data_IF_639906133073
#
_entry.id   IF_639906133073
#
_cell.length_a   1.000
_cell.length_b   1.000
_cell.length_c   1.000
_cell.angle_alpha   90.00
_cell.angle_beta   90.00
_cell.angle_gamma   90.00
#
_symmetry.space_group_name_H-M   'P 1'
#
loop_
_entity.id
_entity.type
_entity.pdbx_description
1 polymer ?
#
# COMPACT_ATOMS: atom_id res chain seq x y z
N UNK A 1 -33.84 -15.83 -32.05
CA UNK A 1 -33.17 -16.28 -30.64
C UNK A 1 -31.65 -15.97 -30.96
N UNK A 2 -31.23 -14.40 -29.75
CA UNK A 2 -30.01 -14.06 -29.91
C UNK A 2 -29.87 -14.44 -28.74
N UNK A 3 -28.76 -15.45 -28.82
CA UNK A 3 -28.00 -16.29 -27.60
C UNK A 3 -26.52 -14.89 -27.26
N UNK A 4 -27.34 -14.48 -26.04
CA UNK A 4 -26.13 -13.16 -25.15
C UNK A 4 -25.24 -14.10 -24.50
N UNK A 5 -24.02 -14.38 -25.00
CA UNK A 5 -22.64 -14.47 -24.55
C UNK A 5 -22.36 -13.80 -23.55
N UNK A 6 -23.27 -14.50 -22.30
CA UNK A 6 -22.41 -13.60 -20.40
C UNK A 6 -20.73 -14.60 -20.74
N UNK A 7 -19.88 -13.40 -20.96
CA UNK A 7 -18.83 -14.10 -20.64
C UNK A 7 -18.42 -14.04 -19.36
N UNK A 8 -18.86 -14.76 -18.44
CA UNK A 8 -18.12 -15.43 -17.13
C UNK A 8 -16.70 -14.42 -16.43
N UNK A 9 -16.81 -13.57 -15.68
CA UNK A 9 -15.62 -12.91 -15.13
C UNK A 9 -14.36 -14.13 -14.77
N UNK A 10 -15.35 -15.15 -14.42
CA UNK A 10 -14.78 -16.64 -14.17
C UNK A 10 -13.60 -17.46 -14.87
N UNK A 11 -13.51 -16.69 -16.21
CA UNK A 11 -12.39 -17.63 -16.94
C UNK A 11 -11.28 -16.42 -17.20
N UNK A 12 -11.09 -15.50 -17.05
CA UNK A 12 -10.11 -15.09 -17.28
C UNK A 12 -8.75 -15.34 -16.42
N UNK A 13 -7.58 -16.02 -16.59
CA UNK A 13 -6.33 -16.43 -16.40
C UNK A 13 -6.13 -15.50 -15.03
N UNK A 14 -5.57 -15.77 -13.91
CA UNK A 14 -5.06 -15.14 -12.99
C UNK A 14 -4.17 -13.97 -14.06
N UNK A 15 -3.89 -12.74 -13.66
CA UNK A 15 -2.80 -11.95 -13.94
C UNK A 15 -2.03 -11.89 -13.37
N UNK A 16 -0.73 -12.98 -13.70
CA UNK A 16 0.27 -12.56 -12.78
C UNK A 16 0.86 -11.39 -12.35
N UNK A 17 0.65 -10.85 -11.35
CA UNK A 17 1.39 -9.61 -11.46
C UNK A 17 3.31 -10.08 -11.13
N UNK A 18 4.33 -9.66 -12.02
CA UNK A 18 5.27 -9.80 -11.55
C UNK A 18 5.98 -8.87 -10.17
N UNK A 19 7.04 -9.71 -9.22
CA UNK A 19 6.74 -8.67 -8.23
C UNK A 19 8.23 -7.74 -8.55
N UNK A 20 8.10 -6.73 -8.13
CA UNK A 20 8.88 -5.20 -8.66
C UNK A 20 10.10 -5.48 -8.25
N UNK A 21 10.39 -6.62 -6.94
CA UNK A 21 11.36 -6.90 -5.58
C UNK A 21 11.61 -5.61 -4.80
N UNK A 22 12.75 -5.07 -4.86
CA UNK A 22 12.55 -4.02 -3.49
C UNK A 22 12.47 -2.57 -3.59
N UNK A 23 11.85 -1.84 -3.03
CA UNK A 23 11.72 -0.50 -3.48
C UNK A 23 11.98 0.51 -2.41
N UNK A 24 12.08 1.78 -2.32
CA UNK A 24 12.18 2.88 -1.42
C UNK A 24 11.13 3.78 -1.71
N UNK A 25 10.86 4.24 -0.64
CA UNK A 25 9.89 5.73 -0.68
C UNK A 25 10.61 6.85 -1.83
N UNK A 26 10.81 7.47 -2.58
CA UNK A 26 10.93 8.59 -3.57
C UNK A 26 10.86 9.75 -2.52
N UNK A 27 11.99 10.25 -2.09
CA UNK A 27 12.21 11.50 -0.93
C UNK A 27 13.00 12.58 -1.99
N UNK A 28 12.61 13.78 -1.45
CA UNK A 28 13.40 14.86 -2.31
C UNK A 28 14.66 15.04 -1.92
N UNK A 29 14.84 14.98 -0.70
CA UNK A 29 16.24 14.58 0.31
C UNK A 29 17.36 14.16 -0.88
N UNK A 30 16.77 12.89 -1.56
CA UNK A 30 17.95 11.71 -2.16
C UNK A 30 17.99 11.78 -4.10
N UNK A 31 17.01 12.53 -4.50
CA UNK A 31 16.78 13.36 -5.64
C UNK A 31 18.28 12.83 -6.67
N UNK A 32 19.22 13.57 -6.26
CA UNK A 32 20.56 13.86 -6.21
C UNK A 32 21.41 12.60 -6.42
N UNK A 33 21.65 12.37 -5.67
CA UNK A 33 21.67 10.94 -4.89
C UNK A 33 21.51 9.53 -6.02
N UNK A 34 20.41 9.52 -6.18
CA UNK A 34 19.64 8.84 -6.98
C UNK A 34 20.19 8.89 -8.29
N UNK A 35 20.09 10.11 -8.82
CA UNK A 35 21.19 10.41 -10.26
C UNK A 35 22.14 10.12 -10.68
N UNK A 36 22.90 10.10 -9.53
CA UNK A 36 24.13 10.57 -9.62
C UNK A 36 25.08 9.17 -9.14
N UNK A 37 24.02 8.50 -8.34
CA UNK A 37 25.07 7.09 -8.09
C UNK A 37 23.98 6.21 -8.36
N UNK A 38 23.23 5.86 -9.22
CA UNK A 38 22.33 4.66 -9.53
C UNK A 38 22.21 3.78 -8.68
N UNK A 39 21.68 3.73 -7.70
CA UNK A 39 21.63 2.85 -6.23
C UNK A 39 20.92 1.59 -6.48
N UNK A 40 21.16 0.62 -6.08
CA UNK A 40 20.72 -0.50 -6.29
C UNK A 40 19.24 -0.96 -5.63
N UNK A 41 17.81 -0.21 -6.02
CA UNK A 41 16.77 0.07 -5.55
C UNK A 41 16.41 -0.64 -7.10
N UNK A 42 15.10 -1.73 -6.88
CA UNK A 42 14.62 -2.39 -8.22
C UNK A 42 13.48 -1.16 -8.27
N UNK A 43 12.73 -0.35 -7.93
CA UNK A 43 11.92 0.37 -7.91
C UNK A 43 11.39 1.50 -7.05
N UNK A 44 10.69 2.66 -7.14
CA UNK A 44 10.58 3.65 -6.45
C UNK A 44 8.78 3.96 -6.34
N UNK A 45 8.64 4.53 -4.78
CA UNK A 45 7.55 4.61 -4.68
C UNK A 45 7.08 5.82 -4.10
N UNK A 46 6.27 6.43 -5.13
CA UNK A 46 6.18 8.49 -4.75
C UNK A 46 4.67 8.59 -4.14
N UNK A 47 4.82 9.62 -3.44
CA UNK A 47 3.44 10.24 -2.41
C UNK A 47 2.76 11.13 -4.00
N UNK A 48 2.16 10.35 -4.76
CA UNK A 48 0.94 10.98 -5.52
C UNK A 48 1.10 12.52 -5.63
N UNK A 49 0.60 13.15 -4.28
CA UNK A 49 -0.02 14.33 -4.09
C UNK A 49 1.50 15.33 -3.84
N UNK A 50 2.49 15.04 -3.90
CA UNK A 50 3.69 15.95 -3.90
C UNK A 50 3.55 16.10 -5.76
N UNK A 51 3.31 15.39 -6.82
CA UNK A 51 3.24 15.75 -7.68
C UNK A 51 2.25 16.01 -8.83
N UNK A 52 0.90 16.28 -8.21
CA UNK A 52 0.19 16.97 -8.47
C UNK A 52 0.25 18.55 -8.43
N UNK A 53 1.31 18.87 -9.48
CA UNK A 53 1.87 20.27 -9.51
C UNK A 53 1.75 20.46 -11.31
N UNK A 54 2.04 21.96 -11.45
CA UNK A 54 1.95 22.21 -13.34
C UNK A 54 3.20 22.04 -13.78
N UNK A 55 4.45 22.14 -13.12
CA UNK A 55 5.91 22.06 -13.10
C UNK A 55 6.81 22.54 -11.96
N UNK A 56 8.28 22.37 -12.42
CA UNK A 56 9.07 22.81 -11.19
C UNK A 56 10.05 21.53 -10.92
N UNK A 57 10.66 22.14 -9.97
CA UNK A 57 11.90 20.88 -9.36
C UNK A 57 11.34 19.25 -9.07
N UNK A 58 10.32 19.05 -8.69
CA UNK A 58 9.93 18.13 -8.23
C UNK A 58 9.28 16.88 -9.35
N UNK A 59 8.62 17.98 -10.72
CA UNK A 59 8.37 17.13 -12.23
C UNK A 59 9.49 16.81 -12.83
N UNK A 60 10.27 17.78 -12.76
CA UNK A 60 12.08 17.18 -13.20
C UNK A 60 12.45 15.89 -12.72
N UNK A 61 12.69 15.98 -11.47
CA UNK A 61 13.37 14.77 -10.60
C UNK A 61 12.89 13.79 -11.30
N UNK A 62 11.32 13.82 -11.06
CA UNK A 62 10.32 12.26 -10.91
C UNK A 62 10.61 12.00 -12.57
N UNK A 63 10.55 12.85 -13.62
CA UNK A 63 10.56 12.36 -15.15
C UNK A 63 11.80 11.37 -15.10
N UNK A 64 12.91 12.10 -14.86
CA UNK A 64 14.69 12.09 -14.58
C UNK A 64 14.43 10.44 -13.75
N UNK A 65 13.76 10.07 -12.85
CA UNK A 65 14.07 9.08 -12.28
C UNK A 65 13.21 8.03 -12.58
N UNK A 66 12.08 8.24 -13.04
CA UNK A 66 11.03 7.46 -13.80
C UNK A 66 11.36 6.96 -15.55
N UNK A 67 12.52 7.55 -16.26
CA UNK A 67 13.47 7.14 -17.37
C UNK A 67 14.33 5.56 -17.08
N UNK A 68 14.45 5.47 -15.40
CA UNK A 68 15.43 4.48 -14.98
C UNK A 68 14.50 3.77 -14.50
N UNK A 69 13.97 3.83 -13.50
CA UNK A 69 13.42 2.90 -12.46
C UNK A 69 11.86 2.85 -12.67
N UNK A 70 11.37 1.65 -12.11
CA UNK A 70 9.99 1.45 -12.10
C UNK A 70 9.37 2.27 -10.83
N UNK A 71 7.97 3.17 -11.12
CA UNK A 71 7.53 3.66 -10.15
C UNK A 71 6.25 2.82 -10.05
N UNK A 72 5.75 3.54 -8.69
CA UNK A 72 4.61 2.84 -7.97
C UNK A 72 3.83 4.66 -7.29
N UNK A 73 2.59 4.45 -7.76
CA UNK A 73 2.00 5.67 -6.94
C UNK A 73 1.28 5.30 -5.79
N UNK A 74 1.22 5.84 -4.32
CA UNK A 74 1.21 6.25 -3.68
C UNK A 74 -0.07 7.32 -3.28
N UNK A 75 -0.89 7.05 -3.11
CA UNK A 75 -1.46 8.30 -2.69
C UNK A 75 -2.50 8.46 -1.00
N UNK A 76 -2.28 9.71 -0.50
CA UNK A 76 -2.58 9.70 1.11
C UNK A 76 -4.20 10.65 1.30
N UNK A 77 -4.98 11.17 -0.27
CA UNK A 77 -5.71 11.74 0.07
C UNK A 77 -7.26 11.52 -0.81
N UNK A 78 -7.02 9.93 -1.05
CA UNK A 78 -8.56 9.71 -1.89
C UNK A 78 -9.74 9.63 -0.72
N UNK A 79 -9.58 9.38 0.60
CA UNK A 79 -10.44 9.48 1.47
C UNK A 79 -11.30 8.34 1.13
N UNK A 80 -10.91 7.02 1.14
CA UNK A 80 -11.92 6.31 0.37
C UNK A 80 -13.61 5.96 0.92
N UNK A 81 -13.15 5.89 2.44
CA UNK A 81 -14.44 5.63 3.32
C UNK A 81 -14.96 6.83 3.66
N UNK A 82 -14.83 7.89 3.38
CA UNK A 82 -15.43 9.13 3.51
C UNK A 82 -16.68 9.37 3.31
N UNK A 83 -17.36 10.06 3.83
CA UNK A 83 -18.57 10.65 3.54
C UNK A 83 -19.12 11.58 2.50
N UNK A 84 -18.52 12.07 2.08
CA UNK A 84 -18.38 12.97 1.11
C UNK A 84 -18.58 12.32 -0.29
N UNK A 85 -18.72 12.87 -1.36
CA UNK A 85 -18.54 12.28 -2.95
C UNK A 85 -17.10 12.43 -3.32
N UNK A 86 -16.66 11.44 -3.86
CA UNK A 86 -15.41 11.29 -4.56
C UNK A 86 -14.94 12.61 -5.30
N UNK A 87 -13.84 13.31 -4.88
CA UNK A 87 -13.02 14.81 -5.38
C UNK A 87 -12.40 14.15 -7.01
N UNK A 88 -13.87 14.39 -7.90
CA UNK A 88 -13.43 14.33 -9.30
C UNK A 88 -12.24 15.20 -9.88
N UNK A 89 -11.72 16.18 -9.52
CA UNK A 89 -10.47 16.76 -9.92
C UNK A 89 -9.49 16.38 -9.22
N UNK A 90 -9.18 15.87 -8.13
CA UNK A 90 -7.95 15.21 -7.38
C UNK A 90 -8.25 14.04 -8.69
N UNK A 91 -9.09 13.21 -8.62
CA UNK A 91 -9.10 11.83 -9.47
C UNK A 91 -8.58 11.91 -11.02
N UNK A 92 -8.94 13.43 -11.67
CA UNK A 92 -8.06 13.47 -12.78
C UNK A 92 -7.10 13.98 -12.70
N UNK A 93 -6.16 14.76 -11.77
CA UNK A 93 -4.73 15.10 -11.50
C UNK A 93 -4.20 13.44 -11.33
N UNK A 94 -4.56 12.73 -10.39
CA UNK A 94 -4.35 11.55 -10.31
C UNK A 94 -4.02 10.26 -11.65
N UNK A 95 -5.15 10.84 -12.39
CA UNK A 95 -4.82 9.80 -13.98
C UNK A 95 -4.10 10.82 -14.89
N UNK A 96 -4.22 12.29 -14.61
CA UNK A 96 -2.76 12.45 -15.28
C UNK A 96 -1.45 12.64 -15.10
N UNK A 97 -0.83 12.48 -14.23
CA UNK A 97 -0.05 11.84 -13.04
C UNK A 97 0.22 10.32 -13.42
N UNK A 98 -0.52 9.50 -13.40
CA UNK A 98 -0.49 8.33 -13.76
C UNK A 98 -0.54 8.13 -15.44
N UNK A 99 -1.10 8.78 -16.30
CA UNK A 99 -0.53 9.11 -17.77
C UNK A 99 0.60 9.21 -18.21
N UNK A 100 1.57 10.39 -17.29
CA UNK A 100 2.71 10.85 -17.56
C UNK A 100 4.00 9.53 -16.78
N UNK A 101 4.13 8.84 -15.93
CA UNK A 101 4.64 8.37 -15.12
C UNK A 101 4.78 7.06 -15.68
N UNK A 102 3.62 6.03 -16.15
CA UNK A 102 3.24 4.91 -16.29
C UNK A 102 3.25 3.91 -15.42
N UNK A 103 2.96 4.47 -13.82
CA UNK A 103 3.00 3.69 -12.97
C UNK A 103 2.85 2.07 -13.11
N UNK A 104 3.49 1.45 -12.29
CA UNK A 104 3.25 -0.23 -12.17
C UNK A 104 2.00 -0.26 -11.41
N UNK A 105 1.43 0.11 -10.39
CA UNK A 105 0.78 -0.13 -9.07
C UNK A 105 0.41 1.63 -8.97
N UNK A 106 -1.18 1.76 -8.76
CA UNK A 106 -1.71 2.96 -7.98
C UNK A 106 -2.37 2.68 -6.65
N UNK A 107 -1.98 3.22 -5.72
CA UNK A 107 -2.65 2.75 -4.35
C UNK A 107 -2.86 3.82 -3.44
N UNK A 108 -3.87 3.58 -2.20
CA UNK A 108 -4.51 5.00 -1.62
C UNK A 108 -4.43 3.96 -0.11
N UNK A 109 -4.85 4.77 1.17
CA UNK A 109 -5.13 3.85 1.72
C UNK A 109 -7.06 3.70 1.93
N UNK A 110 -6.80 2.51 2.92
CA UNK A 110 -8.79 2.33 3.35
C UNK A 110 -8.92 2.96 4.46
N UNK A 111 -9.39 4.38 4.50
CA UNK A 111 -9.60 5.26 5.54
C UNK A 111 -10.26 6.53 5.04
N UNK A 112 -10.54 7.05 6.10
CA UNK A 112 -11.40 8.14 5.80
C UNK A 112 -10.62 9.82 6.20
N UNK A 113 -10.03 10.80 5.84
CA UNK A 113 -9.36 11.99 6.11
C UNK A 113 -9.85 13.20 5.53
N UNK A 114 -11.04 12.83 5.36
CA UNK A 114 -11.42 14.23 4.91
C UNK A 114 -12.80 14.40 5.62
N UNK A 115 -12.90 15.66 6.61
CA UNK A 115 -14.63 15.85 6.91
C UNK A 115 -14.97 16.89 6.59
N UNK A 116 -15.91 17.65 7.19
CA UNK A 116 -16.80 18.85 6.33
C UNK A 116 -16.41 19.97 5.68
N UNK A 117 -15.20 20.42 5.71
CA UNK A 117 -14.62 21.51 5.45
C UNK A 117 -12.87 21.48 5.69
N UNK A 118 -12.68 20.22 6.04
CA UNK A 118 -10.91 20.30 6.46
C UNK A 118 -10.55 18.78 6.03
N UNK A 119 -8.85 19.17 5.49
CA UNK A 119 -8.29 17.60 5.11
C UNK A 119 -7.83 17.48 6.63
N UNK A 120 -8.17 16.10 7.31
CA UNK A 120 -7.11 15.65 8.71
C UNK A 120 -5.91 15.50 8.83
N UNK A 121 -5.13 15.85 9.06
CA UNK A 121 -3.99 14.92 8.91
C UNK A 121 -3.35 13.93 9.48
N UNK A 122 -4.92 12.89 9.31
CA UNK A 122 -4.59 11.45 9.92
C UNK A 122 -5.59 10.41 9.37
N UNK A 123 -4.77 9.31 9.03
CA UNK A 123 -5.61 8.25 8.30
C UNK A 123 -6.81 7.59 9.33
N UNK A 124 -8.08 8.15 9.70
CA UNK A 124 -9.06 7.47 10.04
C UNK A 124 -9.53 6.13 9.82
N UNK A 125 -9.66 5.03 10.79
CA UNK A 125 -10.46 3.51 10.47
C UNK A 125 -11.74 3.95 10.19
N UNK A 126 -11.90 2.92 9.40
CA UNK A 126 -14.15 2.94 9.26
C UNK A 126 -14.50 2.08 9.90
N UNK A 127 -15.53 2.25 10.47
CA UNK A 127 -16.61 1.32 10.90
C UNK A 127 -16.84 0.15 9.96
N UNK A 128 -16.18 -1.10 10.46
CA UNK A 128 -16.45 -2.75 9.88
C UNK A 128 -18.02 -3.42 9.63
N UNK A 129 -18.82 -2.60 8.77
CA UNK A 129 -20.17 -2.61 8.60
C UNK A 129 -20.32 -3.17 7.40
N UNK A 130 -21.64 -4.06 7.62
CA UNK A 130 -21.94 -4.53 6.07
C UNK A 130 -22.75 -3.09 4.70
N UNK A 131 -23.07 -2.19 5.71
CA UNK A 131 -23.21 -0.79 5.06
C UNK A 131 -21.69 0.01 4.34
N UNK A 132 -20.73 -0.40 5.47
CA UNK A 132 -20.03 0.92 4.88
C UNK A 132 -18.79 -0.44 3.54
N UNK A 133 -18.70 -1.86 3.98
CA UNK A 133 -18.45 -2.20 2.97
C UNK A 133 -18.88 -2.15 1.01
N UNK A 134 -20.31 -2.30 1.15
CA UNK A 134 -20.89 -2.10 -0.23
C UNK A 134 -20.51 -0.58 -0.78
N UNK A 135 -20.81 0.22 0.70
CA UNK A 135 -20.21 1.95 0.35
C UNK A 135 -18.76 1.85 -0.36
N UNK A 136 -18.32 1.35 0.21
CA UNK A 136 -16.56 1.53 -0.01
C UNK A 136 -16.92 0.88 -1.34
N UNK A 137 -16.66 -0.36 -1.75
CA UNK A 137 -17.05 -1.62 -2.67
C UNK A 137 -17.36 -0.64 -3.86
N UNK A 138 -18.52 0.18 -3.73
CA UNK A 138 -19.08 1.01 -5.06
C UNK A 138 -18.10 2.15 -5.24
N UNK A 139 -17.44 2.82 -4.29
CA UNK A 139 -16.27 3.84 -4.45
C UNK A 139 -15.21 3.42 -5.16
N UNK A 140 -14.64 2.44 -4.81
CA UNK A 140 -13.54 1.47 -5.76
C UNK A 140 -14.09 1.33 -7.08
N UNK A 141 -15.14 1.44 -7.28
CA UNK A 141 -15.54 0.84 -8.94
C UNK A 141 -15.22 1.98 -9.35
N UNK A 142 -16.09 3.20 -8.93
CA UNK A 142 -15.85 4.21 -9.51
C UNK A 142 -14.63 5.09 -10.06
N UNK A 143 -13.82 4.71 -8.74
CA UNK A 143 -12.30 4.91 -8.59
C UNK A 143 -11.66 4.49 -10.16
N UNK A 144 -11.76 2.70 -10.34
CA UNK A 144 -11.23 2.55 -10.88
C UNK A 144 -11.32 2.53 -12.41
N UNK A 145 -12.65 3.16 -12.66
CA UNK A 145 -13.65 3.58 -13.99
C UNK A 145 -13.00 4.79 -14.29
N UNK A 146 -12.25 5.36 -13.09
CA UNK A 146 -11.65 6.58 -13.75
C UNK A 146 -10.07 6.81 -14.22
N UNK A 147 -9.80 5.84 -13.31
CA UNK A 147 -8.41 5.38 -13.69
C UNK A 147 -8.28 4.12 -14.60
N UNK A 148 -9.15 3.61 -14.76
CA UNK A 148 -9.07 1.94 -15.94
C UNK A 148 -7.89 1.65 -15.39
N UNK A 149 -7.72 1.11 -14.17
CA UNK A 149 -6.96 0.08 -13.84
C UNK A 149 -7.54 -0.21 -12.37
N UNK A 150 -6.97 -1.79 -11.85
CA UNK A 150 -7.35 -1.64 -10.45
C UNK A 150 -6.54 -0.93 -9.51
N UNK A 151 -6.91 -0.48 -8.72
CA UNK A 151 -7.00 0.50 -7.27
C UNK A 151 -6.32 -0.75 -6.55
N UNK A 152 -5.02 -0.31 -5.35
CA UNK A 152 -4.53 -1.27 -4.60
C UNK A 152 -5.27 -0.14 -3.34
N UNK A 153 -5.67 -0.77 -2.06
CA UNK A 153 -5.60 -0.78 -0.95
C UNK A 153 -4.91 -0.81 0.20
N UNK A 154 -4.71 0.11 1.30
CA UNK A 154 -3.59 -0.11 2.47
C UNK A 154 -4.74 -0.60 3.32
N UNK A 155 -3.99 -1.47 4.30
CA UNK A 155 -4.23 -1.67 5.97
C UNK A 155 -3.55 -0.55 6.52
N UNK A 156 -4.70 0.31 6.98
CA UNK A 156 -3.79 1.59 8.08
C UNK A 156 -4.04 0.98 9.57
N UNK A 157 -3.35 1.46 10.14
CA UNK A 157 -2.93 1.62 11.64
C UNK A 157 -3.88 2.30 12.38
N UNK A 158 -4.44 1.39 13.34
CA UNK A 158 -5.64 1.65 14.56
C UNK A 158 -5.59 2.09 15.78
N UNK A 159 -6.00 3.04 16.41
CA UNK A 159 -6.13 3.45 17.68
C UNK A 159 -7.15 3.33 18.54
N UNK A 160 -8.26 3.38 17.46
CA UNK A 160 -9.98 3.16 18.02
C UNK A 160 -10.63 2.08 17.32
N UNK A 161 -11.30 1.02 17.82
CA UNK A 161 -12.32 0.24 17.13
C UNK A 161 -13.70 1.15 17.42
N UNK A 162 -14.12 0.72 16.47
CA UNK A 162 -16.17 0.83 16.39
C UNK A 162 -16.80 0.08 17.00
N UNK A 163 -17.95 0.48 17.67
CA UNK A 163 -18.69 -0.52 18.89
C UNK A 163 -19.91 -1.39 17.32
N UNK A 164 -19.06 -0.45 16.37
CA UNK A 164 -20.22 -1.26 15.29
C UNK A 164 -20.03 -2.40 14.25
N UNK A 165 -18.67 -2.33 14.52
CA UNK A 165 -18.16 -3.44 13.90
C UNK A 165 -18.59 -4.68 13.65
N UNK A 166 -18.88 -5.24 12.78
CA UNK A 166 -19.45 -6.90 12.36
C UNK A 166 -18.28 -7.77 11.71
N UNK A 167 -17.72 -6.95 11.26
CA UNK A 167 -16.55 -7.82 10.33
C UNK A 167 -15.02 -7.61 11.09
N UNK A 168 -13.79 -8.43 11.27
CA UNK A 168 -13.16 -8.02 11.51
C UNK A 168 -12.06 -7.61 10.23
N UNK A 169 -10.88 -6.60 10.31
CA UNK A 169 -10.53 -5.97 9.46
C UNK A 169 -10.31 -6.89 8.39
N UNK A 170 -9.79 -8.34 8.55
CA UNK A 170 -9.47 -9.01 7.52
C UNK A 170 -10.33 -9.61 6.85
N UNK A 171 -11.82 -9.68 7.29
CA UNK A 171 -13.02 -10.27 6.98
C UNK A 171 -12.88 -8.78 5.47
N UNK A 172 -13.35 -7.96 6.29
CA UNK A 172 -13.78 -7.05 5.60
C UNK A 172 -12.89 -6.65 4.05
N UNK A 173 -11.76 -6.74 4.79
CA UNK A 173 -10.91 -6.55 3.12
C UNK A 173 -10.85 -8.11 2.38
N UNK A 174 -10.78 -9.15 2.92
CA UNK A 174 -11.33 -10.16 1.94
C UNK A 174 -12.38 -10.13 1.14
N UNK A 175 -14.07 -9.55 1.78
CA UNK A 175 -15.22 -9.26 1.43
C UNK A 175 -15.04 -8.11 0.46
N UNK A 176 -13.79 -6.72 0.59
CA UNK A 176 -13.77 -6.00 -0.04
C UNK A 176 -13.07 -6.18 -1.47
N UNK A 177 -11.83 -6.69 -1.66
CA UNK A 177 -11.09 -6.86 -2.29
C UNK A 177 -12.01 -8.28 -3.71
N UNK A 178 -12.81 -8.94 -2.88
CA UNK A 178 -13.54 -9.52 -4.09
C UNK A 178 -15.42 -8.80 -4.48
N UNK A 179 -15.62 -7.73 -3.80
CA UNK A 179 -16.53 -7.01 -4.18
C UNK A 179 -16.65 -6.09 -5.23
N UNK A 180 -15.47 -5.58 -4.96
CA UNK A 180 -14.87 -4.35 -5.78
C UNK A 180 -13.84 -4.99 -7.36
N UNK A 181 -12.99 -6.21 -6.39
CA UNK A 181 -12.15 -5.85 -7.71
C UNK A 181 -10.78 -5.83 -7.40
N UNK A 182 -10.38 -4.53 -6.14
CA UNK A 182 -9.51 -3.88 -5.19
C UNK A 182 -8.40 -5.15 -5.36
N UNK A 183 -7.04 -4.48 -5.57
CA UNK A 183 -6.26 -5.01 -5.03
C UNK A 183 -5.38 -5.00 -3.41
N UNK A 184 -4.59 -5.47 -2.66
CA UNK A 184 -4.77 -4.77 -1.28
C UNK A 184 -2.55 -4.69 -1.04
N UNK A 185 -2.33 -3.52 -0.96
CA UNK A 185 -1.30 -3.40 -0.49
C UNK A 185 -1.50 -3.93 1.34
N UNK A 186 -0.46 -4.67 1.91
CA UNK A 186 -0.55 -5.45 2.92
C UNK A 186 0.70 -4.27 4.14
N UNK A 187 0.73 -3.11 4.19
CA UNK A 187 1.35 -2.97 5.38
C UNK A 187 1.48 -3.77 6.54
N UNK A 188 2.79 -4.29 6.57
CA UNK A 188 3.27 -5.48 7.95
C UNK A 188 3.41 -4.84 9.18
N UNK A 189 3.76 -3.47 9.29
CA UNK A 189 4.03 -2.71 10.42
C UNK A 189 2.85 -2.16 10.84
N UNK A 190 1.74 -1.85 10.26
CA UNK A 190 0.40 -1.43 10.75
C UNK A 190 -0.08 -2.50 10.82
N UNK A 191 -0.65 -3.87 10.54
CA UNK A 191 -0.93 -4.81 11.03
C UNK A 191 -0.14 -5.41 12.61
N UNK A 192 1.34 -5.03 13.01
CA UNK A 192 2.16 -5.41 14.05
C UNK A 192 1.21 -4.11 14.90
N UNK A 193 1.40 -3.06 14.25
CA UNK A 193 0.92 -1.80 15.38
C UNK A 193 -0.34 -1.75 15.94
N UNK A 194 -1.64 -2.40 14.99
CA UNK A 194 -2.76 -2.19 15.27
C UNK A 194 -2.84 -3.78 16.41
N UNK A 195 -2.04 -5.21 15.73
CA UNK A 195 -2.61 -6.14 16.96
C UNK A 195 -1.79 -5.76 18.18
N UNK A 196 -0.76 -4.91 18.38
CA UNK A 196 -0.11 -4.48 19.73
C UNK A 196 -1.56 -4.00 20.41
N UNK A 197 -1.56 -2.92 19.76
CA UNK A 197 -2.78 -1.77 20.23
C UNK A 197 -4.31 -2.35 20.46
N UNK A 198 -4.46 -3.52 20.35
CA UNK A 198 -6.07 -4.35 20.03
C UNK A 198 -6.12 -5.73 20.92
N UNK A 199 -4.42 -5.95 20.78
CA UNK A 199 -4.67 -7.48 21.31
C UNK A 199 -5.03 -8.24 20.55
N UNK A 200 -4.73 -8.69 19.21
CA UNK A 200 -4.90 -9.78 18.30
C UNK A 200 -3.75 -10.31 17.95
N UNK A 201 -3.56 -11.61 17.36
CA UNK A 201 -2.34 -12.30 16.54
C UNK A 201 -2.22 -11.44 15.22
N UNK A 202 -1.03 -10.94 14.97
CA UNK A 202 -0.84 -10.38 14.00
C UNK A 202 -0.37 -10.94 12.45
N UNK A 203 -0.18 -12.66 12.95
CA UNK A 203 -0.48 -13.15 12.11
C UNK A 203 -1.46 -14.05 11.88
N UNK A 204 -2.58 -14.41 12.41
CA UNK A 204 -3.56 -14.00 12.06
C UNK A 204 -4.26 -13.24 11.28
N UNK A 205 -4.02 -12.08 11.18
CA UNK A 205 -4.38 -11.41 10.25
C UNK A 205 -4.53 -11.34 8.83
N UNK A 206 -2.93 -11.52 8.96
CA UNK A 206 -1.98 -11.84 7.39
C UNK A 206 -2.45 -13.37 7.01
N UNK A 207 -2.62 -14.55 7.87
CA UNK A 207 -2.95 -15.69 7.32
C UNK A 207 -4.28 -15.68 6.55
N UNK A 208 -5.16 -14.89 7.10
CA UNK A 208 -6.51 -14.68 6.16
C UNK A 208 -6.84 -13.58 5.14
N UNK A 209 -6.42 -13.07 5.18
CA UNK A 209 -6.08 -12.27 3.64
C UNK A 209 -5.92 -13.31 2.61
N UNK A 210 -6.43 -12.70 1.51
CA UNK A 210 -6.68 -13.32 0.42
C UNK A 210 -5.42 -13.47 -1.22
N UNK A 211 -4.22 -14.49 -0.55
CA UNK A 211 -2.83 -14.32 -1.48
C UNK A 211 -2.61 -13.47 -2.65
N UNK A 212 -3.63 -13.81 -3.44
CA UNK A 212 -4.04 -13.69 -5.08
C UNK A 212 -4.07 -12.14 -5.00
N UNK A 213 -4.98 -11.21 -3.68
CA UNK A 213 -4.99 -10.01 -3.88
C UNK A 213 -3.73 -8.76 -3.49
N UNK A 214 -2.72 -9.95 -2.73
CA UNK A 214 -2.02 -9.02 -2.34
C UNK A 214 -0.68 -8.74 -3.55
N UNK A 215 -0.63 -7.17 -3.38
CA UNK A 215 0.16 -6.71 -4.75
C UNK A 215 1.60 -5.99 -4.08
N UNK A 216 1.51 -5.43 -2.82
CA UNK A 216 2.87 -4.93 -2.05
C UNK A 216 2.39 -5.22 -1.14
N UNK A 217 4.19 -4.63 -0.32
CA UNK A 217 4.13 -5.00 0.95
C UNK A 217 5.07 -3.72 1.25
N UNK A 218 4.35 -3.24 2.70
CA UNK A 218 5.26 -1.69 3.40
C UNK A 218 5.81 -2.35 4.48
N UNK A 219 7.09 -1.85 4.83
CA UNK A 219 7.58 -1.88 5.89
C UNK A 219 8.22 -1.14 6.79
N UNK A 220 8.07 -0.69 7.46
CA UNK A 220 8.06 0.78 8.42
C UNK A 220 8.71 0.10 9.64
N UNK A 221 9.69 1.75 10.56
CA UNK A 221 9.51 1.26 12.22
C UNK A 221 7.80 2.13 12.79
N UNK A 222 8.25 2.26 13.59
CA UNK A 222 7.12 2.68 14.83
C UNK A 222 7.51 3.31 16.08
N UNK A 223 7.07 4.25 16.56
CA UNK A 223 7.19 4.51 18.90
C UNK A 223 6.53 2.92 19.10
N UNK A 224 7.29 3.14 19.89
CA UNK A 224 6.82 1.87 21.22
C UNK A 224 6.73 2.93 22.61
N UNK A 225 5.29 3.16 22.88
CA UNK A 225 5.01 4.31 24.44
C UNK A 225 4.81 2.98 25.47
N UNK A 226 5.08 1.90 25.76
CA UNK A 226 4.95 0.96 26.56
C UNK A 226 3.16 0.71 26.27
N UNK A 227 2.43 1.58 26.93
CA UNK A 227 0.52 0.79 26.60
C UNK A 227 0.15 0.89 25.19
N UNK A 228 0.80 1.58 24.54
CA UNK A 228 -0.16 1.72 22.94
C UNK A 228 1.58 2.46 22.19
N UNK A 229 1.49 1.88 20.91
CA UNK A 229 1.77 1.77 19.74
C UNK A 229 1.69 2.49 19.11
N UNK A 230 2.48 3.48 18.13
CA UNK A 230 2.10 5.00 17.50
C UNK A 230 2.94 4.46 15.75
N UNK A 231 2.40 4.43 15.04
CA UNK A 231 3.09 4.24 13.28
C UNK A 231 3.12 5.52 12.75
N UNK A 232 4.77 5.89 13.08
CA UNK A 232 5.30 7.05 12.91
C UNK A 232 5.99 6.98 11.62
N UNK A 233 6.34 5.57 11.10
CA UNK A 233 7.19 5.42 10.22
C UNK A 233 8.53 6.25 10.01
N UNK A 234 9.27 6.68 10.88
CA UNK A 234 9.99 7.48 11.27
C UNK A 234 11.52 6.95 12.20
N UNK A 235 11.07 5.30 12.26
CA UNK A 235 12.28 4.60 12.84
C UNK A 235 12.72 3.35 12.03
N UNK A 236 13.68 2.68 12.27
CA UNK A 236 14.24 1.55 11.50
C UNK A 236 13.34 0.12 12.07
N UNK A 237 12.81 -0.30 10.78
CA UNK A 237 12.09 -1.28 11.09
C UNK A 237 12.77 -2.56 12.51
N UNK A 238 11.73 -2.45 13.01
CA UNK A 238 11.99 -3.65 14.90
C UNK A 238 11.68 -4.70 14.11
N UNK A 239 12.64 -5.87 14.77
CA UNK A 239 13.00 -7.10 15.13
C UNK A 239 11.62 -7.96 14.95
N UNK A 240 10.41 -7.66 15.91
CA UNK A 240 9.37 -8.34 15.30
C UNK A 240 8.72 -8.20 14.11
N UNK A 241 8.67 -6.97 13.51
CA UNK A 241 8.46 -6.54 12.20
C UNK A 241 9.05 -7.82 11.35
N UNK A 242 9.97 -7.21 11.30
CA UNK A 242 11.17 -8.42 10.66
C UNK A 242 10.58 -9.78 10.20
N UNK A 243 10.40 -10.10 11.79
CA UNK A 243 9.62 -11.26 11.77
C UNK A 243 8.38 -12.19 11.21
N UNK A 244 7.35 -11.34 11.38
CA UNK A 244 6.33 -10.97 10.93
C UNK A 244 6.80 -11.06 9.22
N UNK A 245 7.45 -9.96 8.68
CA UNK A 245 7.86 -10.07 7.73
C UNK A 245 8.10 -11.61 6.79
N UNK A 246 8.96 -11.72 7.62
CA UNK A 246 9.56 -13.06 6.73
C UNK A 246 8.71 -14.20 6.04
N UNK A 247 8.00 -14.37 7.76
CA UNK A 247 7.14 -15.53 7.62
C UNK A 247 5.60 -15.01 6.63
N UNK A 248 5.49 -13.85 6.48
CA UNK A 248 4.66 -12.87 4.96
C UNK A 248 5.12 -13.68 4.15
N UNK A 249 6.46 -13.74 3.74
CA UNK A 249 6.99 -13.94 2.26
C UNK A 249 6.90 -15.75 2.25
N UNK A 250 7.28 -16.17 3.61
CA UNK A 250 7.32 -17.79 3.44
C UNK A 250 5.37 -18.06 2.99
N UNK A 251 4.16 -17.45 3.58
CA UNK A 251 3.39 -18.00 2.97
C UNK A 251 3.06 -17.23 2.08
N UNK A 252 3.07 -15.89 1.45
CA UNK A 252 2.72 -15.44 0.22
C UNK A 252 3.47 -16.03 -1.39
N UNK A 253 4.75 -16.02 -0.91
CA UNK A 253 5.99 -16.13 -2.46
C UNK A 253 6.43 -14.43 -2.19
N UNK A 254 6.98 -14.39 -3.62
CA UNK A 254 7.53 -13.48 -3.54
C UNK A 254 6.26 -12.33 -3.97
N UNK A 255 6.86 -10.92 -3.04
CA UNK A 255 5.89 -9.90 -3.32
C UNK A 255 6.77 -8.85 -3.91
N UNK A 256 6.19 -7.56 -4.13
CA UNK A 256 6.89 -6.22 -4.16
C UNK A 256 6.56 -5.93 -2.86
N UNK A 257 7.85 -5.42 -2.58
CA UNK A 257 8.49 -4.77 -0.93
C UNK A 257 9.26 -3.34 -0.94
N UNK A 258 8.29 -2.67 -0.57
CA UNK A 258 8.59 -1.24 0.03
C UNK A 258 9.04 -1.15 1.07
N UNK A 259 10.21 -0.43 1.26
CA UNK A 259 10.89 -0.08 2.84
C UNK A 259 10.81 1.48 2.64
N UNK A 260 9.61 1.71 3.63
CA UNK A 260 8.85 3.13 3.76
C UNK A 260 9.97 3.89 5.15
N UNK A 261 10.15 5.59 4.72
CA UNK A 261 10.35 5.89 5.84
C UNK A 261 9.78 7.38 5.47
N UNK A 262 9.11 8.28 6.08
CA UNK A 262 8.06 9.39 6.05
C UNK A 262 8.53 10.64 6.77
N UNK A 263 9.87 10.31 7.52
CA UNK A 263 10.12 11.58 8.53
C UNK A 263 11.41 11.03 8.85
N UNK A 264 12.14 11.87 9.71
CA UNK A 264 13.60 12.02 10.24
C UNK A 264 14.36 10.96 9.01
N UNK A 265 14.29 11.74 7.95
CA UNK A 265 14.70 10.91 6.77
C UNK A 265 16.96 10.31 7.13
N UNK A 266 17.27 9.10 7.54
CA UNK A 266 18.59 9.09 8.09
C UNK A 266 19.63 9.44 6.63
N UNK A 267 20.42 9.26 6.19
CA UNK A 267 21.45 9.04 5.29
C UNK A 267 21.28 7.82 4.21
N UNK A 268 21.28 7.96 3.13
CA UNK A 268 20.50 7.12 2.10
C UNK A 268 21.35 5.75 1.92
N UNK A 269 22.61 5.75 2.60
CA UNK A 269 23.22 4.63 2.64
C UNK A 269 22.55 4.01 3.44
N UNK A 270 22.31 3.97 4.81
CA UNK A 270 20.95 3.87 5.64
C UNK A 270 20.29 2.99 5.17
N UNK A 271 19.26 3.76 4.38
CA UNK A 271 18.16 3.12 3.94
C UNK A 271 17.91 1.87 2.79
N UNK A 272 19.67 1.95 2.44
CA UNK A 272 20.44 0.71 1.30
C UNK A 272 20.18 0.10 2.07
N UNK A 273 21.07 0.49 3.58
CA UNK A 273 21.81 -1.43 4.14
C UNK A 273 20.03 -1.85 4.57
N UNK A 274 19.21 -1.29 5.27
CA UNK A 274 18.30 -2.04 5.77
C UNK A 274 17.50 -2.31 4.75
N UNK A 275 17.21 -1.50 3.02
CA UNK A 275 17.17 -2.58 1.95
C UNK A 275 17.44 -3.84 1.51
N UNK A 276 18.79 -4.09 1.81
CA UNK A 276 19.23 -5.10 1.70
C UNK A 276 19.26 -5.85 3.02
N UNK A 277 18.88 -5.55 4.15
CA UNK A 277 18.39 -6.48 5.33
C UNK A 277 17.01 -7.18 4.59
N UNK A 278 15.91 -6.40 3.74
CA UNK A 278 14.87 -6.74 3.42
C UNK A 278 15.04 -7.50 2.66
N UNK A 279 15.62 -7.49 1.29
CA UNK A 279 16.47 -8.73 0.39
C UNK A 279 16.75 -10.02 1.13
N UNK A 280 18.01 -10.32 1.65
CA UNK A 280 18.41 -11.20 2.41
C UNK A 280 17.30 -12.20 3.06
N UNK A 281 16.24 -11.37 4.12
CA UNK A 281 15.26 -12.33 4.59
C UNK A 281 14.26 -12.62 3.55
N UNK A 282 14.02 -12.24 2.72
CA UNK A 282 12.95 -12.72 1.96
C UNK A 282 13.71 -13.51 0.80
N UNK A 283 14.67 -13.40 0.60
CA UNK A 283 15.44 -14.55 -0.56
C UNK A 283 15.94 -16.12 0.76
N UNK A 284 15.63 -16.02 1.49
CA UNK A 284 15.46 -16.85 2.87
C UNK A 284 14.30 -17.58 3.19
N UNK A 285 13.46 -16.43 3.13
CA UNK A 285 11.64 -17.01 3.00
C UNK A 285 11.56 -17.79 1.88
N UNK A 286 11.87 -17.63 0.94
CA UNK A 286 11.53 -18.26 -0.49
C UNK A 286 11.98 -19.13 -0.85
N UNK A 287 13.38 -19.98 -0.20
CA UNK A 287 14.42 -20.75 -0.11
C UNK A 287 13.51 -21.68 1.08
N UNK A 288 13.25 -21.17 1.84
CA UNK A 288 12.16 -22.31 2.49
C UNK A 288 10.76 -22.77 2.12
N UNK A 289 10.36 -21.62 1.13
CA UNK A 289 8.92 -22.09 0.82
C UNK A 289 9.54 -23.35 0.11
N UNK A 290 10.20 -23.01 -0.79
CA UNK A 290 10.40 -23.57 -1.64
C UNK A 290 10.69 -25.39 -1.48
N UNK A 291 11.46 -25.55 -0.18
CA UNK A 291 11.73 -26.77 0.06
C UNK A 291 10.39 -27.83 0.85
N UNK A 292 9.05 -26.54 1.01
CA UNK A 292 8.18 -26.85 1.86
C UNK A 292 6.79 -27.52 0.76
N UNK A 293 7.32 -27.03 -0.42
CA UNK A 293 6.21 -27.13 -1.73
C UNK A 293 6.48 -28.33 -2.44
#
# INVERSE_FOLDING_TARGET
>A
TTEIYTLSLHDALPISFPSLGYGLGLRNEYYEQILEQSPAVDWFEVISENYLVQGGKALYYLDAIAERYPLVMHGVSLSIGGPHALDTDYLKHIKQLAERIQPALISDHLCWSRGNAHQLHDLLPLPYTEESLYYVANRIRQVQDVLQRPLVLENVSSYVRSKLDEFTEWEFLNALSHLSGCQLLLDVNNVYVSARNHGFDAWTFILNLPPESIRQLHLAGHRDYGDYVVDTHDQPVCDPVWALYQRTLEHLGPVSTLLERDDHFPPFEELLTELSKARELGATALARRSRCA
#
